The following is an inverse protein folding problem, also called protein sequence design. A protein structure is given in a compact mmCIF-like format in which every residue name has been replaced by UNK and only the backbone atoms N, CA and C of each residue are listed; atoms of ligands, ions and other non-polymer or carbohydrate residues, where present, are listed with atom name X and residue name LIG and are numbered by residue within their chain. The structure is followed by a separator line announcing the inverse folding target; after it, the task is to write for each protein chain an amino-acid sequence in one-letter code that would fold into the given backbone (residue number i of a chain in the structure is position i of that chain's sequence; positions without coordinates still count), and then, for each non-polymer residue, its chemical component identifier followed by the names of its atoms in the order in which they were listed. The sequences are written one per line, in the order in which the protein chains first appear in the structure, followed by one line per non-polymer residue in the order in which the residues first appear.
data_IF_714975454186
#
_entry.id   IF_714975454186
#
_cell.length_a   1.000
_cell.length_b   1.000
_cell.length_c   1.000
_cell.angle_alpha   90.00
_cell.angle_beta   90.00
_cell.angle_gamma   90.00
#
_symmetry.space_group_name_H-M   'P 1'
#
loop_
_entity.id
_entity.type
_entity.pdbx_description
1 polymer ?
#
# COMPACT_ATOMS: atom_id res chain seq x y z
N UNK A 1 58.40 27.67 -4.78
CA UNK A 1 57.57 27.24 -4.30
C UNK A 1 56.01 26.44 -4.53
N UNK A 2 56.20 25.08 -5.01
CA UNK A 2 55.09 24.74 -5.98
C UNK A 2 53.83 25.01 -5.53
N UNK A 3 52.55 25.64 -6.86
CA UNK A 3 51.23 25.54 -6.54
C UNK A 3 50.63 24.53 -6.48
N UNK A 4 49.94 24.60 -5.09
CA UNK A 4 48.53 23.53 -5.04
C UNK A 4 47.42 23.88 -5.66
N UNK A 5 46.72 22.93 -6.54
CA UNK A 5 46.09 23.11 -7.52
C UNK A 5 44.98 22.17 -6.84
N UNK A 6 43.92 23.16 -6.11
CA UNK A 6 42.56 22.44 -5.30
C UNK A 6 41.75 22.38 -6.71
N UNK A 7 41.30 21.07 -6.85
CA UNK A 7 40.65 20.73 -7.89
C UNK A 7 39.20 20.62 -6.91
N UNK A 8 38.44 21.39 -7.10
CA UNK A 8 36.86 20.94 -6.73
C UNK A 8 35.91 20.32 -7.57
N UNK A 9 35.92 19.08 -6.66
CA UNK A 9 34.97 17.86 -7.13
C UNK A 9 33.33 18.13 -6.74
N UNK A 10 33.06 19.50 -7.74
CA UNK A 10 31.70 19.71 -7.42
C UNK A 10 30.34 18.21 -7.14
N UNK A 11 30.21 18.27 -5.95
CA UNK A 11 29.11 17.32 -5.63
C UNK A 11 27.96 18.06 -5.93
N UNK A 12 27.35 17.86 -7.36
CA UNK A 12 26.22 17.99 -7.85
C UNK A 12 24.85 17.81 -7.03
N UNK A 13 24.21 18.46 -6.55
CA UNK A 13 22.93 18.01 -5.95
C UNK A 13 22.13 17.83 -7.04
N UNK A 14 21.73 15.75 -7.03
CA UNK A 14 20.58 15.28 -7.82
C UNK A 14 19.54 16.13 -7.94
N UNK A 15 19.37 16.53 -9.47
CA UNK A 15 17.53 17.32 -9.54
C UNK A 15 16.54 16.25 -8.81
N UNK A 16 15.74 17.16 -8.08
CA UNK A 16 14.30 16.61 -7.76
C UNK A 16 14.00 15.45 -8.17
N UNK A 17 13.76 15.57 -9.95
CA UNK A 17 13.27 14.91 -10.65
C UNK A 17 14.11 13.43 -11.09
N UNK A 18 15.83 13.52 -10.77
CA UNK A 18 16.40 11.98 -10.99
C UNK A 18 16.33 11.74 -9.72
N UNK A 19 16.46 12.67 -8.17
CA UNK A 19 15.92 11.30 -6.88
C UNK A 19 14.61 10.79 -7.25
N UNK A 20 13.48 11.87 -7.67
CA UNK A 20 12.05 10.64 -7.62
C UNK A 20 12.19 9.74 -8.38
N UNK A 21 13.13 9.61 -9.94
CA UNK A 21 13.36 8.42 -10.57
C UNK A 21 13.59 7.57 -9.76
N UNK A 22 14.90 7.89 -9.50
CA UNK A 22 15.45 6.52 -8.11
C UNK A 22 14.85 6.18 -7.22
N UNK A 23 13.55 6.87 -6.56
CA UNK A 23 13.04 6.63 -5.15
C UNK A 23 11.98 5.38 -6.37
N UNK A 24 11.28 5.69 -7.33
CA UNK A 24 10.32 4.97 -8.33
C UNK A 24 11.29 3.97 -8.62
N UNK A 25 12.63 3.80 -9.12
CA UNK A 25 13.34 2.76 -9.14
C UNK A 25 13.45 1.60 -8.41
N UNK A 26 14.28 2.40 -7.12
CA UNK A 26 14.42 1.28 -5.73
C UNK A 26 13.21 0.93 -5.51
N UNK A 27 11.79 1.42 -5.49
CA UNK A 27 10.47 0.74 -5.48
C UNK A 27 10.45 -0.30 -5.90
N UNK A 28 10.68 0.32 -7.57
CA UNK A 28 10.32 -1.08 -8.20
C UNK A 28 11.27 -2.38 -8.36
N UNK A 29 12.81 -2.00 -8.07
CA UNK A 29 13.43 -3.24 -7.56
C UNK A 29 12.98 -4.17 -6.91
N UNK A 30 12.85 -3.30 -5.61
CA UNK A 30 12.49 -3.89 -4.24
C UNK A 30 10.86 -4.58 -4.79
N UNK A 31 10.09 -4.37 -5.27
CA UNK A 31 9.24 -5.04 -5.98
C UNK A 31 9.17 -6.19 -7.20
N UNK A 32 10.43 -6.16 -7.38
CA UNK A 32 11.03 -7.42 -8.77
C UNK A 32 11.66 -8.36 -7.61
N UNK A 33 11.90 -8.29 -6.16
CA UNK A 33 12.71 -9.26 -5.47
C UNK A 33 12.01 -10.41 -4.79
N UNK A 34 10.61 -9.98 -4.36
CA UNK A 34 9.37 -10.51 -3.44
C UNK A 34 9.42 -11.78 -4.45
N UNK A 35 8.78 -13.13 -3.45
CA UNK A 35 8.14 -13.98 -4.38
C UNK A 35 6.74 -13.44 -4.69
N UNK A 36 6.35 -14.30 -6.06
CA UNK A 36 5.23 -13.66 -6.24
C UNK A 36 3.71 -14.24 -5.26
N UNK A 37 3.19 -13.92 -5.15
CA UNK A 37 1.91 -14.97 -4.61
C UNK A 37 1.43 -15.93 -5.20
N UNK A 38 1.44 -16.82 -4.29
CA UNK A 38 0.50 -18.13 -4.90
C UNK A 38 -0.84 -17.62 -5.01
N UNK A 39 -1.78 -18.56 -6.43
CA UNK A 39 -3.34 -18.66 -5.85
C UNK A 39 -4.02 -19.10 -5.18
N UNK A 40 -3.21 -19.73 -3.78
CA UNK A 40 -4.31 -19.52 -2.78
C UNK A 40 -4.04 -18.45 -2.00
N UNK A 41 -2.44 -17.98 -1.76
CA UNK A 41 -2.43 -16.48 -1.13
C UNK A 41 -3.39 -15.22 -1.48
N UNK A 42 -3.40 -15.54 -3.41
CA UNK A 42 -4.38 -14.41 -3.86
C UNK A 42 -5.85 -14.84 -3.32
N UNK A 43 -6.41 -15.76 -3.23
CA UNK A 43 -7.63 -15.57 -2.57
C UNK A 43 -7.51 -15.56 -1.47
N UNK A 44 -7.13 -15.40 -0.57
CA UNK A 44 -6.96 -15.26 1.06
C UNK A 44 -6.99 -13.94 1.29
N UNK A 45 -6.22 -13.53 0.57
CA UNK A 45 -6.08 -11.98 0.36
C UNK A 45 -7.28 -10.92 -0.09
N UNK A 46 -7.79 -11.94 -1.39
CA UNK A 46 -8.96 -11.47 -1.84
C UNK A 46 -10.09 -11.47 -1.05
N UNK A 47 -10.32 -12.63 -0.47
CA UNK A 47 -10.96 -12.62 1.02
C UNK A 47 -11.28 -11.67 2.01
N UNK A 48 -9.97 -11.44 2.58
CA UNK A 48 -9.74 -10.29 3.35
C UNK A 48 -10.53 -8.89 2.80
N UNK A 49 -9.99 -8.75 1.51
CA UNK A 49 -10.24 -7.48 0.89
C UNK A 49 -11.47 -6.90 0.73
N UNK A 50 -12.13 -8.39 0.10
CA UNK A 50 -14.13 -8.08 0.12
C UNK A 50 -14.70 -7.65 1.61
N UNK A 51 -13.76 -8.29 2.52
CA UNK A 51 -14.70 -7.83 3.55
C UNK A 51 -14.08 -6.56 4.00
N UNK A 52 -13.00 -5.98 3.79
CA UNK A 52 -12.92 -4.53 3.92
C UNK A 52 -13.77 -3.65 3.55
N UNK A 53 -14.25 -3.99 1.98
CA UNK A 53 -14.99 -3.12 0.88
C UNK A 53 -16.40 -3.06 1.49
N UNK A 54 -16.88 -4.09 2.25
CA UNK A 54 -18.05 -4.37 2.74
C UNK A 54 -18.26 -3.40 3.99
N UNK A 55 -16.82 -3.62 4.72
CA UNK A 55 -17.23 -2.87 5.42
C UNK A 55 -17.03 -1.34 5.74
N UNK A 56 -16.40 -0.97 4.94
CA UNK A 56 -15.69 0.23 3.93
C UNK A 56 -17.14 1.01 4.04
N UNK A 57 -18.43 0.57 3.28
CA UNK A 57 -19.55 0.78 2.95
C UNK A 57 -20.17 1.01 4.00
N UNK A 58 -20.50 -0.22 4.96
CA UNK A 58 -21.57 0.42 6.23
C UNK A 58 -20.34 1.43 7.28
N UNK A 59 -19.22 1.71 6.86
CA UNK A 59 -18.78 3.12 7.74
C UNK A 59 -19.52 4.67 6.67
N UNK A 60 -19.23 4.00 5.37
CA UNK A 60 -19.95 5.30 4.59
C UNK A 60 -21.50 5.81 5.06
N UNK A 61 -22.53 5.00 4.84
CA UNK A 61 -23.51 4.74 5.24
C UNK A 61 -23.83 4.96 6.67
N UNK A 62 -23.26 4.96 7.49
CA UNK A 62 -23.11 5.20 8.76
C UNK A 62 -22.53 6.76 8.85
N UNK A 63 -22.06 7.24 8.39
CA UNK A 63 -21.49 8.89 8.26
C UNK A 63 -22.45 9.41 7.65
N UNK A 64 -22.97 8.56 6.60
CA UNK A 64 -24.37 9.80 5.97
C UNK A 64 -25.19 9.80 6.75
N UNK A 65 -25.63 9.27 7.44
CA UNK A 65 -26.66 8.79 8.80
C UNK A 65 -26.44 9.82 10.14
N UNK A 66 -25.38 9.84 10.37
CA UNK A 66 -25.52 10.44 11.98
C UNK A 66 -24.59 11.76 11.28
N UNK A 67 -24.08 12.42 10.05
CA UNK A 67 -23.56 13.59 9.78
C UNK A 67 -22.00 13.62 10.62
N UNK A 68 -21.28 12.66 10.66
CA UNK A 68 -20.37 12.65 11.11
C UNK A 68 -19.16 11.77 10.84
N UNK A 69 -17.74 11.40 10.80
CA UNK A 69 -17.05 10.08 11.07
C UNK A 69 -17.85 9.51 12.19
N UNK A 70 -18.24 8.46 11.87
CA UNK A 70 -17.99 7.39 13.64
C UNK A 70 -16.83 7.23 13.88
N UNK A 71 -16.87 6.87 15.66
CA UNK A 71 -15.87 6.00 15.95
C UNK A 71 -15.82 5.10 15.19
N UNK A 72 -14.95 4.23 16.31
CA UNK A 72 -14.18 2.67 15.65
C UNK A 72 -15.40 1.80 16.32
N UNK A 73 -15.83 1.91 17.60
CA UNK A 73 -17.37 1.33 18.24
C UNK A 73 -18.49 1.25 17.73
N UNK A 74 -18.63 2.85 17.40
CA UNK A 74 -19.80 2.81 16.08
C UNK A 74 -19.82 2.10 15.03
N UNK A 75 -18.88 1.93 14.85
CA UNK A 75 -18.90 1.31 13.22
C UNK A 75 -18.58 -0.19 13.24
N UNK A 76 -18.19 -0.46 14.70
CA UNK A 76 -18.12 -2.11 15.26
C UNK A 76 -19.36 -2.51 15.26
N UNK A 77 -20.08 -2.03 15.76
CA UNK A 77 -21.68 -2.12 16.29
C UNK A 77 -22.63 -2.59 15.34
N UNK A 78 -22.14 -1.14 13.98
CA UNK A 78 -23.26 -1.23 12.48
C UNK A 78 -22.48 -2.78 11.99
N UNK A 79 -21.18 -2.90 11.78
CA UNK A 79 -21.06 -3.71 11.32
C UNK A 79 -21.13 -5.51 12.18
N UNK A 80 -21.40 -5.74 12.96
CA UNK A 80 -21.97 -6.84 13.84
C UNK A 80 -21.96 -6.51 15.43
N UNK A 81 -22.93 -6.21 15.99
CA UNK A 81 -23.34 -6.05 17.30
C UNK A 81 -22.79 -6.84 18.36
N UNK A 82 -22.73 -8.09 17.94
CA UNK A 82 -22.11 -9.36 18.75
C UNK A 82 -20.72 -10.06 18.42
N UNK A 83 -19.86 -9.04 18.06
CA UNK A 83 -18.39 -8.88 17.91
C UNK A 83 -17.75 -7.88 18.82
N UNK A 84 -16.88 -8.26 19.34
CA UNK A 84 -16.10 -7.64 20.95
C UNK A 84 -15.44 -6.61 19.73
N UNK A 85 -15.16 -5.47 20.29
CA UNK A 85 -14.74 -4.38 19.61
C UNK A 85 -12.96 -4.98 19.14
N UNK A 86 -12.51 -5.61 20.12
CA UNK A 86 -11.10 -5.78 19.84
C UNK A 86 -10.72 -7.08 18.76
N UNK A 87 -11.48 -8.00 18.03
CA UNK A 87 -11.71 -8.64 17.34
C UNK A 87 -12.25 -8.24 16.49
N UNK A 88 -13.21 -7.09 15.76
CA UNK A 88 -13.52 -6.23 15.26
C UNK A 88 -12.06 -5.85 14.36
N UNK A 89 -11.16 -4.94 15.87
CA UNK A 89 -10.27 -3.67 15.28
C UNK A 89 -9.06 -5.38 14.56
N UNK A 90 -8.78 -6.02 15.31
CA UNK A 90 -7.73 -7.39 14.58
C UNK A 90 -8.38 -7.55 13.19
N UNK A 91 -9.71 -7.77 12.98
CA UNK A 91 -9.85 -8.63 11.32
C UNK A 91 -9.95 -7.35 10.35
N UNK A 92 -9.91 -6.13 11.01
CA UNK A 92 -9.63 -4.87 10.34
C UNK A 92 -8.62 -4.19 9.93
N UNK A 93 -7.47 -4.45 11.06
CA UNK A 93 -6.27 -4.62 10.96
C UNK A 93 -5.70 -5.73 9.66
N UNK A 94 -5.87 -6.87 9.96
CA UNK A 94 -5.42 -7.69 8.88
C UNK A 94 -5.99 -7.62 7.40
N UNK A 95 -7.11 -6.86 7.21
CA UNK A 95 -7.89 -7.08 6.00
C UNK A 95 -7.33 -5.32 5.18
N UNK A 96 -7.15 -4.55 6.05
CA UNK A 96 -6.13 -3.37 5.54
C UNK A 96 -4.65 -4.03 5.12
N UNK A 97 -4.11 -4.74 6.15
CA UNK A 97 -2.25 -4.99 5.76
C UNK A 97 -2.95 -5.77 4.27
N UNK A 98 -4.23 -6.96 4.07
CA UNK A 98 -4.33 -7.59 2.99
C UNK A 98 -4.38 -6.77 1.59
N UNK A 99 -5.05 -5.49 1.48
CA UNK A 99 -5.12 -4.33 0.78
C UNK A 99 -4.21 -4.12 0.44
N UNK A 100 -3.32 -3.91 1.30
CA UNK A 100 -2.08 -3.06 1.17
C UNK A 100 -0.74 -4.25 0.39
N UNK A 101 -0.93 -5.41 0.97
CA UNK A 101 -0.01 -6.30 0.12
C UNK A 101 -0.77 -7.03 -1.80
N UNK A 102 -1.88 -7.13 -1.43
CA UNK A 102 -2.50 -6.99 -2.79
C UNK A 102 -2.21 -5.78 -4.16
N UNK A 103 -2.17 -4.62 -3.10
CA UNK A 103 -1.80 -3.22 -4.15
C UNK A 103 -0.46 -3.60 -4.36
N UNK A 104 0.36 -3.96 -3.80
CA UNK A 104 1.94 -4.38 -3.69
C UNK A 104 2.35 -5.43 -5.36
N UNK A 105 1.46 -6.38 -4.65
CA UNK A 105 1.88 -7.44 -5.82
C UNK A 105 1.35 -7.20 -7.07
N UNK A 106 0.07 -6.08 -7.12
CA UNK A 106 -0.63 -5.69 -8.47
C UNK A 106 0.41 -5.18 -9.23
N UNK A 107 0.80 -3.87 -8.39
CA UNK A 107 1.80 -3.15 -8.76
C UNK A 107 2.61 -3.92 -9.88
N UNK A 108 3.56 -5.03 -8.90
CA UNK A 108 4.71 -5.53 -9.79
C UNK A 108 4.06 -6.89 -11.08
N UNK A 109 2.44 -7.25 -11.36
CA UNK A 109 1.79 -7.56 -12.32
C UNK A 109 1.98 -6.40 -13.59
N UNK A 110 1.17 -5.38 -13.29
CA UNK A 110 1.52 -4.43 -13.98
C UNK A 110 2.98 -3.56 -14.29
N UNK A 111 3.93 -3.73 -13.30
CA UNK A 111 5.17 -3.58 -13.88
C UNK A 111 6.28 -5.42 -14.95
N UNK A 112 5.74 -6.04 -14.58
CA UNK A 112 6.08 -7.39 -15.08
C UNK A 112 5.23 -7.25 -17.08
N UNK A 113 4.28 -6.82 -16.96
CA UNK A 113 3.34 -7.08 -18.08
C UNK A 113 3.86 -5.46 -18.98
N UNK A 114 4.11 -4.09 -18.76
CA UNK A 114 4.81 -2.99 -19.14
C UNK A 114 6.22 -3.81 -19.63
N UNK A 115 7.21 -4.24 -18.96
CA UNK A 115 8.46 -4.77 -19.45
C UNK A 115 8.44 -5.74 -20.73
N UNK A 116 6.93 -6.64 -21.27
CA UNK A 116 6.51 -7.07 -21.90
C UNK A 116 6.27 -6.29 -23.10
N UNK A 117 5.77 -5.10 -22.83
CA UNK A 117 5.34 -4.17 -23.74
C UNK A 117 6.42 -2.87 -23.90
N UNK A 118 7.11 -2.98 -23.27
CA UNK A 118 8.75 -1.82 -23.76
C UNK A 118 9.45 -2.35 -24.72
N UNK A 119 9.22 -3.58 -25.60
CA UNK A 119 10.06 -3.32 -26.65
C UNK A 119 9.87 -2.61 -27.96
#
# INVERSE_FOLDING_TARGET
GKHIRWRSSGGQALSKDALRADTLRWQLVRMAEAPLLTAQEEIELGTLVQRLVKWETVRTRLEERIGRPPSVEEWARAVNNSMPLEEFQKMLAESRHAKSSMIHSNMRLVASVAKKYSR
#
